data_IF_541784231060
#
_entry.id   IF_541784231060
#
_cell.length_a   1.000
_cell.length_b   1.000
_cell.length_c   1.000
_cell.angle_alpha   90.00
_cell.angle_beta   90.00
_cell.angle_gamma   90.00
#
_symmetry.space_group_name_H-M   'P 1'
#
loop_
_entity.id
_entity.type
_entity.pdbx_description
1 polymer ?
#
# COMPACT_ATOMS: atom_id res chain seq x y z
N UNK A 1 16.59 -16.87 -69.47
CA UNK A 1 16.02 -15.57 -68.34
C UNK A 1 15.42 -16.30 -66.83
N UNK A 2 16.08 -16.97 -65.94
CA UNK A 2 15.67 -17.73 -65.05
C UNK A 2 15.84 -16.69 -63.69
N UNK A 3 14.57 -16.14 -63.51
CA UNK A 3 14.21 -15.10 -62.18
C UNK A 3 14.70 -15.91 -60.85
N UNK A 4 15.44 -15.38 -59.99
CA UNK A 4 16.27 -15.78 -59.15
C UNK A 4 15.28 -15.86 -57.46
N UNK A 5 14.37 -17.28 -57.67
CA UNK A 5 12.85 -17.47 -56.74
C UNK A 5 14.08 -17.65 -55.57
N UNK A 6 15.08 -18.26 -55.38
CA UNK A 6 15.72 -18.39 -53.75
C UNK A 6 15.90 -17.51 -53.32
N UNK A 7 15.76 -15.92 -53.98
CA UNK A 7 16.63 -14.90 -52.83
C UNK A 7 14.92 -14.37 -51.98
N UNK A 8 14.15 -14.68 -52.78
CA UNK A 8 12.52 -14.12 -51.78
C UNK A 8 12.18 -15.39 -51.08
N UNK A 9 12.34 -16.35 -50.91
CA UNK A 9 12.58 -17.32 -49.97
C UNK A 9 13.46 -17.51 -48.75
N UNK A 10 14.64 -16.99 -49.12
CA UNK A 10 15.20 -16.90 -47.89
C UNK A 10 14.96 -15.87 -46.90
N UNK A 11 14.68 -14.46 -48.14
CA UNK A 11 14.05 -13.50 -47.32
C UNK A 11 12.57 -13.57 -46.42
N UNK A 12 12.19 -14.65 -46.83
CA UNK A 12 10.72 -14.75 -46.36
C UNK A 12 11.17 -15.71 -44.79
N UNK A 13 11.92 -16.85 -44.90
CA UNK A 13 12.47 -17.81 -44.02
C UNK A 13 13.36 -16.91 -43.05
N UNK A 14 13.66 -15.64 -43.15
CA UNK A 14 14.84 -14.79 -42.52
C UNK A 14 13.81 -14.00 -41.66
N UNK A 15 12.95 -13.12 -42.54
CA UNK A 15 11.88 -12.55 -41.75
C UNK A 15 10.90 -13.15 -40.62
N UNK A 16 10.67 -14.55 -41.17
CA UNK A 16 9.37 -15.22 -40.28
C UNK A 16 10.43 -16.46 -39.31
N UNK A 17 11.84 -15.93 -39.40
CA UNK A 17 12.57 -16.38 -37.93
C UNK A 17 12.90 -15.62 -37.08
N UNK A 18 13.17 -14.22 -37.66
CA UNK A 18 12.72 -13.10 -37.21
C UNK A 18 11.91 -12.83 -36.23
N UNK A 19 10.39 -12.62 -36.72
CA UNK A 19 9.44 -12.82 -36.12
C UNK A 19 9.16 -13.87 -35.13
N UNK A 20 9.40 -15.23 -35.34
CA UNK A 20 9.02 -15.64 -33.94
C UNK A 20 10.07 -15.67 -33.10
N UNK A 21 11.74 -15.07 -33.32
CA UNK A 21 12.71 -14.75 -32.63
C UNK A 21 11.88 -13.62 -31.30
N UNK A 22 11.29 -12.75 -32.45
CA UNK A 22 10.58 -11.58 -31.47
C UNK A 22 9.68 -11.62 -31.03
N UNK A 23 8.50 -12.41 -31.43
CA UNK A 23 7.34 -13.28 -30.96
C UNK A 23 7.79 -13.93 -29.70
N UNK A 24 8.58 -14.42 -29.57
CA UNK A 24 9.78 -15.49 -28.18
C UNK A 24 10.45 -15.07 -27.45
N UNK A 25 10.93 -13.83 -27.60
CA UNK A 25 10.93 -13.14 -27.00
C UNK A 25 9.81 -11.99 -25.97
N UNK A 26 8.79 -11.66 -26.50
CA UNK A 26 7.74 -10.84 -26.61
C UNK A 26 6.90 -12.22 -25.51
N UNK A 27 6.91 -13.29 -25.94
CA UNK A 27 5.88 -14.41 -25.22
C UNK A 27 6.73 -14.47 -23.78
N UNK A 28 7.93 -14.60 -23.97
CA UNK A 28 8.76 -14.67 -22.53
C UNK A 28 8.77 -13.62 -21.62
N UNK A 29 9.06 -12.36 -22.12
CA UNK A 29 8.58 -11.41 -21.40
C UNK A 29 7.47 -11.28 -20.63
N UNK A 30 6.18 -12.02 -21.14
CA UNK A 30 4.62 -11.73 -21.32
C UNK A 30 4.70 -12.58 -19.40
N UNK A 31 5.30 -13.94 -19.57
CA UNK A 31 4.92 -14.63 -18.00
C UNK A 31 5.84 -14.64 -16.97
N UNK A 32 6.64 -13.63 -17.12
CA UNK A 32 7.41 -12.66 -16.12
C UNK A 32 7.84 -11.13 -16.12
N UNK A 33 6.09 -10.37 -15.95
CA UNK A 33 6.80 -9.42 -16.27
C UNK A 33 7.14 -8.22 -15.16
N UNK A 34 8.14 -7.82 -15.11
CA UNK A 34 8.71 -7.08 -14.31
C UNK A 34 7.47 -5.76 -13.26
N UNK A 35 6.95 -5.86 -12.37
CA UNK A 35 5.74 -5.10 -12.19
C UNK A 35 6.48 -3.66 -11.44
N UNK A 36 7.20 -4.53 -10.29
CA UNK A 36 7.78 -2.97 -9.71
C UNK A 36 9.28 -3.49 -9.62
N UNK A 37 9.91 -2.38 -9.51
CA UNK A 37 11.79 -2.09 -9.05
C UNK A 37 11.49 -1.71 -7.53
N UNK A 38 11.92 -2.02 -6.36
CA UNK A 38 12.14 -1.39 -4.75
C UNK A 38 13.38 -1.41 -4.92
N UNK A 39 14.46 -2.00 -5.57
CA UNK A 39 15.87 -1.49 -5.18
C UNK A 39 16.64 -3.06 -6.46
N UNK A 40 18.15 -2.41 -6.21
CA UNK A 40 18.99 -3.50 -7.08
C UNK A 40 18.49 -4.93 -6.57
N UNK A 41 18.31 -5.43 -5.69
CA UNK A 41 18.23 -6.08 -4.61
C UNK A 41 16.65 -6.98 -4.62
N UNK A 42 15.75 -6.15 -4.81
CA UNK A 42 14.42 -6.66 -4.60
C UNK A 42 13.71 -6.56 -5.99
N UNK A 43 12.98 -6.96 -6.32
CA UNK A 43 11.87 -7.17 -7.63
C UNK A 43 10.68 -7.85 -7.25
N UNK A 44 9.89 -6.90 -7.58
CA UNK A 44 8.05 -7.86 -7.75
C UNK A 44 7.87 -8.70 -8.94
N UNK A 45 7.63 -9.63 -9.66
CA UNK A 45 7.17 -10.08 -10.21
C UNK A 45 5.69 -10.46 -10.61
N UNK A 46 5.04 -10.88 -11.67
CA UNK A 46 3.86 -10.93 -12.33
C UNK A 46 3.87 -12.27 -12.67
N UNK A 47 3.26 -13.54 -12.28
CA UNK A 47 2.95 -14.68 -13.21
C UNK A 47 1.40 -15.05 -12.78
N UNK A 48 0.93 -15.84 -13.54
CA UNK A 48 -0.26 -16.45 -13.62
C UNK A 48 -1.68 -15.20 -12.57
N UNK A 49 -1.68 -14.03 -12.80
CA UNK A 49 -2.39 -12.62 -11.72
C UNK A 49 -1.60 -12.43 -10.81
N UNK A 50 -0.93 -13.68 -9.81
CA UNK A 50 -0.44 -12.80 -9.10
C UNK A 50 1.33 -12.62 -9.10
N UNK A 51 1.47 -11.20 -7.70
CA UNK A 51 3.42 -11.14 -7.73
C UNK A 51 3.62 -12.16 -7.07
N UNK A 52 5.05 -11.98 -7.14
CA UNK A 52 6.03 -12.35 -6.16
C UNK A 52 7.26 -11.44 -5.95
N UNK A 53 7.61 -11.48 -5.06
CA UNK A 53 9.06 -10.48 -4.42
C UNK A 53 10.17 -11.80 -4.37
N UNK A 54 11.02 -11.04 -5.02
CA UNK A 54 12.33 -12.19 -5.74
C UNK A 54 13.70 -11.27 -4.87
N UNK A 55 14.31 -11.52 -4.54
CA UNK A 55 15.53 -11.21 -3.85
C UNK A 55 16.61 -11.74 -5.06
N UNK A 56 16.81 -10.36 -6.25
CA UNK A 56 17.88 -10.78 -7.10
C UNK A 56 19.58 -10.94 -6.98
N UNK A 57 19.97 -11.06 -5.80
CA UNK A 57 21.11 -10.79 -5.62
C UNK A 57 21.29 -13.11 -5.67
N UNK A 58 20.41 -13.50 -4.76
CA UNK A 58 20.26 -14.66 -4.47
C UNK A 58 19.57 -15.24 -5.21
N UNK A 59 19.01 -15.01 -6.54
CA UNK A 59 17.42 -15.54 -7.44
C UNK A 59 16.48 -16.47 -6.46
N UNK A 60 16.07 -16.20 -5.08
CA UNK A 60 15.47 -16.40 -4.20
C UNK A 60 14.05 -15.47 -3.99
N UNK A 61 12.69 -16.52 -3.97
CA UNK A 61 11.51 -15.94 -4.17
C UNK A 61 11.20 -16.32 -2.89
N UNK A 62 11.06 -14.84 -2.12
CA UNK A 62 10.66 -14.36 -0.61
C UNK A 62 9.28 -14.37 -0.24
N UNK A 63 8.42 -14.12 -1.02
CA UNK A 63 6.97 -14.07 -1.14
C UNK A 63 5.99 -14.53 -2.21
N UNK A 64 5.66 -15.33 -3.02
CA UNK A 64 4.79 -16.15 -3.77
C UNK A 64 3.22 -15.79 -3.36
N UNK A 65 2.35 -15.89 -4.67
CA UNK A 65 0.93 -16.11 -4.64
C UNK A 65 0.25 -14.67 -4.12
N UNK A 66 1.03 -13.48 -4.12
CA UNK A 66 0.60 -11.72 -3.75
C UNK A 66 -0.74 -11.67 -4.51
N UNK A 67 -1.77 -11.37 -4.24
CA UNK A 67 -2.84 -10.59 -4.76
C UNK A 67 -2.59 -9.65 -5.26
N UNK A 68 -1.83 -8.71 -4.40
CA UNK A 68 -1.88 -7.16 -4.42
C UNK A 68 -1.04 -6.23 -3.85
N UNK A 69 0.38 -5.50 -4.69
CA UNK A 69 0.83 -4.66 -3.75
C UNK A 69 0.64 -3.08 -3.82
N UNK A 70 0.84 -2.55 -2.59
CA UNK A 70 1.03 -1.69 -2.49
C UNK A 70 2.19 -0.47 -4.00
N UNK A 71 2.23 0.49 -4.46
CA UNK A 71 2.89 0.98 -5.38
C UNK A 71 4.11 1.65 -4.37
N UNK A 72 5.26 1.04 -4.00
CA UNK A 72 6.20 1.14 -3.71
C UNK A 72 6.76 3.00 -3.08
N UNK A 73 6.63 3.72 -4.78
CA UNK A 73 6.93 5.27 -4.40
C UNK A 73 6.09 6.27 -3.81
N UNK A 74 5.07 5.14 -3.22
CA UNK A 74 4.15 6.34 -2.61
C UNK A 74 4.87 6.56 -0.77
N UNK A 75 5.93 5.26 -0.94
CA UNK A 75 6.27 5.23 0.63
C UNK A 75 7.91 6.02 0.72
N UNK A 76 7.44 6.64 1.75
CA UNK A 76 8.87 7.09 2.48
C UNK A 76 9.25 6.14 3.65
N UNK A 77 9.04 4.94 3.74
CA UNK A 77 8.93 4.00 4.51
C UNK A 77 9.73 2.61 4.13
N UNK A 78 10.40 1.79 4.64
CA UNK A 78 11.29 0.54 3.81
C UNK A 78 10.01 -0.75 4.31
N UNK A 79 8.71 -0.68 5.04
CA UNK A 79 8.13 -1.60 4.95
C UNK A 79 6.83 -0.93 3.70
N UNK A 80 6.67 -2.28 2.81
CA UNK A 80 5.72 -1.77 1.55
C UNK A 80 4.55 -3.15 2.17
N UNK A 81 3.02 -2.59 2.38
CA UNK A 81 1.95 -3.71 2.21
C UNK A 81 1.73 -4.68 1.22
N UNK A 82 1.81 -5.45 1.22
CA UNK A 82 1.32 -6.75 0.47
C UNK A 82 -0.10 -7.48 0.71
N UNK A 83 -1.28 -7.98 -0.04
CA UNK A 83 -2.18 -8.57 0.25
C UNK A 83 -1.60 -10.35 -0.27
N UNK A 84 -2.16 -11.11 0.64
CA UNK A 84 -2.22 -12.48 0.03
C UNK A 84 -3.04 -12.90 0.64
N UNK A 85 -3.96 -13.93 -0.14
CA UNK A 85 -5.32 -14.72 0.57
C UNK A 85 -6.30 -13.76 1.60
N UNK A 86 -6.21 -12.40 0.64
CA UNK A 86 -7.20 -11.62 1.45
C UNK A 86 -6.64 -10.67 2.92
N UNK A 87 -5.62 -11.26 3.19
CA UNK A 87 -4.78 -10.91 4.39
C UNK A 87 -3.76 -9.95 3.48
N UNK A 88 -3.57 -8.68 4.77
CA UNK A 88 -2.15 -8.14 4.39
C UNK A 88 -0.99 -8.33 5.49
N UNK A 89 -0.24 -8.17 4.70
CA UNK A 89 1.32 -8.35 5.43
C UNK A 89 2.26 -6.85 5.01
N UNK A 90 3.51 -6.98 5.52
CA UNK A 90 4.62 -5.88 5.09
C UNK A 90 6.13 -6.34 4.49
N UNK A 91 6.74 -6.06 3.76
CA UNK A 91 7.85 -6.71 3.39
C UNK A 91 8.71 -5.62 2.90
N UNK A 92 10.03 -5.51 3.27
CA UNK A 92 11.45 -4.96 3.11
C UNK A 92 11.44 -4.64 1.54
N UNK A 93 10.64 -3.05 1.53
CA UNK A 93 11.29 -2.75 -0.14
C UNK A 93 12.33 -2.81 -0.37
N UNK A 94 13.72 -3.05 0.41
CA UNK A 94 14.88 -3.16 -0.24
C UNK A 94 15.63 -4.98 -0.43
N UNK A 95 15.29 -5.54 0.49
CA UNK A 95 15.70 -6.49 0.85
C UNK A 95 15.21 -7.75 0.40
N UNK A 96 13.37 -7.66 0.57
CA UNK A 96 12.26 -8.70 -0.18
C UNK A 96 11.94 -9.72 1.48
N UNK A 97 12.64 -9.45 2.53
CA UNK A 97 12.48 -10.69 3.13
C UNK A 97 11.10 -9.83 4.09
N UNK A 98 10.36 -10.91 3.95
CA UNK A 98 8.88 -10.67 4.77
C UNK A 98 8.90 -10.75 6.61
N UNK A 99 8.89 -9.13 6.30
CA UNK A 99 9.31 -8.90 7.78
C UNK A 99 7.76 -9.00 8.57
N UNK A 100 6.43 -8.95 8.13
CA UNK A 100 5.32 -9.41 8.87
C UNK A 100 4.03 -10.08 8.04
N UNK A 101 4.40 -11.18 8.15
CA UNK A 101 3.54 -12.54 7.15
C UNK A 101 2.23 -11.54 7.64
N UNK A 102 1.31 -12.07 5.99
CA UNK A 102 0.20 -11.50 6.15
C UNK A 102 -1.16 -12.39 6.92
N UNK A 103 -1.85 -11.61 7.60
CA UNK A 103 -2.40 -11.60 9.17
C UNK A 103 -3.74 -10.52 8.99
N UNK A 104 -3.23 -9.06 8.73
CA UNK A 104 -4.44 -8.45 8.89
C UNK A 104 -5.68 -8.39 8.01
N UNK A 105 -6.93 -7.88 8.00
CA UNK A 105 -7.66 -7.62 7.51
C UNK A 105 -7.68 -6.42 6.53
N UNK A 106 -6.83 -5.27 7.15
CA UNK A 106 -6.63 -4.25 6.55
C UNK A 106 -5.19 -3.81 7.16
N UNK A 107 -4.37 -3.13 6.37
CA UNK A 107 -3.36 -2.46 7.00
C UNK A 107 -2.90 -1.10 6.32
N UNK A 108 -2.44 -0.23 6.88
CA UNK A 108 -1.61 1.17 6.01
C UNK A 108 -0.40 0.87 5.74
N UNK A 109 -0.17 2.22 5.46
CA UNK A 109 1.68 2.45 5.56
C UNK A 109 1.92 3.04 6.98
N UNK A 110 3.26 2.69 6.81
CA UNK A 110 4.18 2.98 8.02
C UNK A 110 3.99 4.80 8.20
N UNK A 111 3.94 5.21 8.89
CA UNK A 111 3.79 6.45 9.43
C UNK A 111 4.81 7.09 10.51
N UNK A 112 5.24 7.88 10.44
CA UNK A 112 5.94 8.00 12.40
C UNK A 112 6.26 6.99 12.70
N UNK A 113 7.03 5.83 12.75
CA UNK A 113 7.34 4.57 13.25
C UNK A 113 6.11 3.79 13.62
N UNK A 114 4.86 4.22 13.01
CA UNK A 114 3.54 2.84 13.41
C UNK A 114 2.95 3.00 11.82
N UNK A 115 2.17 1.96 11.98
CA UNK A 115 1.15 1.39 10.90
C UNK A 115 -0.33 0.81 11.57
N UNK A 116 -1.37 1.41 11.16
CA UNK A 116 -2.79 1.35 11.37
C UNK A 116 -2.93 -0.09 10.63
N UNK A 117 -3.64 -1.07 11.53
CA UNK A 117 -3.93 -2.43 11.19
C UNK A 117 -5.18 -3.12 11.26
N UNK A 118 -5.64 -3.94 10.82
CA UNK A 118 -7.00 -4.43 11.51
C UNK A 118 -7.25 -5.70 11.72
N UNK A 119 -7.93 -6.37 12.94
CA UNK A 119 -7.99 -7.36 13.05
C UNK A 119 -8.84 -7.47 13.84
N UNK A 120 -10.08 -8.20 13.47
CA UNK A 120 -11.29 -8.86 14.14
C UNK A 120 -12.04 -7.28 14.38
N UNK A 121 -11.88 -6.87 13.33
CA UNK A 121 -12.80 -5.75 12.96
C UNK A 121 -12.52 -4.73 14.33
N UNK A 122 -11.43 -4.73 14.86
CA UNK A 122 -10.72 -3.46 15.19
C UNK A 122 -9.17 -3.11 14.49
N UNK A 123 -9.00 -1.75 15.08
CA UNK A 123 -7.82 -1.06 14.77
C UNK A 123 -7.25 -1.05 15.79
N UNK A 124 -5.73 -1.42 15.64
CA UNK A 124 -4.98 -0.73 16.76
C UNK A 124 -3.41 -0.83 15.04
N UNK A 125 -2.45 -0.23 16.06
CA UNK A 125 -1.29 0.16 15.90
C UNK A 125 0.25 -0.58 15.97
N UNK A 126 0.97 -1.23 15.14
CA UNK A 126 2.17 -1.91 15.13
C UNK A 126 3.34 -1.10 15.22
N UNK A 127 4.18 -1.56 15.43
CA UNK A 127 5.59 -1.22 15.70
C UNK A 127 6.08 -1.95 13.99
N UNK A 128 7.51 -1.66 13.61
CA UNK A 128 8.47 -2.07 12.26
C UNK A 128 8.38 -3.75 12.87
N UNK A 129 8.73 -4.08 13.93
CA UNK A 129 8.53 -5.77 13.99
C UNK A 129 7.20 -6.43 14.10
N UNK A 130 6.48 -5.45 13.86
CA UNK A 130 4.71 -6.50 13.97
C UNK A 130 4.07 -6.49 15.50
N UNK A 131 4.84 -5.50 16.38
CA UNK A 131 4.26 -5.52 17.75
C UNK A 131 3.46 -5.07 18.08
N UNK A 132 2.65 -4.88 18.73
CA UNK A 132 1.31 -4.02 19.26
C UNK A 132 1.58 -3.25 20.10
N UNK A 133 1.63 -1.34 19.98
CA UNK A 133 2.07 -0.45 20.35
C UNK A 133 1.00 -0.17 20.74
N UNK A 134 -0.02 -0.26 19.93
CA UNK A 134 -1.40 0.65 20.78
C UNK A 134 -2.37 -0.62 19.94
N UNK A 135 -3.18 -1.15 21.22
CA UNK A 135 -4.29 -2.08 21.24
C UNK A 135 -5.53 -1.85 20.44
N UNK A 136 -5.92 -3.34 20.00
CA UNK A 136 -6.80 -3.32 18.91
C UNK A 136 -8.54 -2.95 20.01
N UNK A 137 -8.19 -1.61 19.88
CA UNK A 137 -9.69 -0.76 20.97
C UNK A 137 -10.67 -0.13 20.04
N UNK A 138 -9.95 0.52 18.84
CA UNK A 138 -11.15 1.07 17.58
C UNK A 138 -12.28 0.24 16.94
N UNK A 139 -13.04 0.48 16.74
CA UNK A 139 -14.32 -0.34 16.20
C UNK A 139 -13.25 0.36 14.33
N UNK A 140 -13.58 -1.31 13.42
CA UNK A 140 -13.65 -0.63 12.38
C UNK A 140 -14.70 -0.92 11.47
N UNK A 141 -15.58 -0.61 11.21
CA UNK A 141 -16.70 -0.61 10.02
C UNK A 141 -15.89 -1.01 8.62
N UNK A 142 -16.43 -1.79 8.42
CA UNK A 142 -15.67 -1.90 6.59
C UNK A 142 -16.17 -1.32 5.38
N UNK A 143 -18.02 -1.10 5.52
CA UNK A 143 -18.12 0.14 4.78
C UNK A 143 -18.88 1.23 5.04
N UNK A 144 -17.14 1.64 6.44
CA UNK A 144 -17.57 3.39 6.75
C UNK A 144 -16.26 4.00 5.69
N UNK A 145 -16.70 3.90 4.59
CA UNK A 145 -15.77 4.99 3.08
C UNK A 145 -14.76 5.75 4.32
N UNK A 146 -14.99 6.54 5.15
CA UNK A 146 -14.49 7.27 5.85
C UNK A 146 -13.55 7.33 6.69
N UNK A 147 -12.87 5.79 6.97
CA UNK A 147 -11.95 4.92 7.53
C UNK A 147 -10.63 4.85 6.84
N UNK A 148 -10.25 5.93 5.94
CA UNK A 148 -9.52 6.11 5.01
C UNK A 148 -7.89 7.07 5.45
N UNK A 149 -6.85 6.62 5.67
CA UNK A 149 -5.61 7.03 5.94
C UNK A 149 -5.60 7.65 7.16
N UNK A 150 -5.80 6.06 8.42
CA UNK A 150 -5.41 6.10 9.12
C UNK A 150 -3.74 5.51 9.43
N UNK A 151 -3.16 7.30 9.67
CA UNK A 151 -2.02 6.96 9.45
C UNK A 151 -1.65 8.68 10.52
N UNK A 152 -0.71 7.90 10.96
CA UNK A 152 -0.05 9.34 12.19
C UNK A 152 1.06 10.13 11.19
N UNK A 153 0.31 11.58 11.90
CA UNK A 153 0.96 12.70 11.08
C UNK A 153 0.88 13.95 12.21
N UNK A 154 2.26 14.35 12.39
CA UNK A 154 3.08 15.15 13.39
C UNK A 154 2.40 14.80 15.00
N UNK A 155 2.80 13.20 15.44
CA UNK A 155 1.96 12.88 16.55
C UNK A 155 0.57 12.14 16.68
N UNK A 156 0.09 12.90 15.63
CA UNK A 156 -1.38 12.55 15.86
C UNK A 156 -2.69 11.56 14.67
N UNK A 157 -3.50 11.08 14.71
CA UNK A 157 -3.60 10.03 13.94
C UNK A 157 -5.19 10.15 14.10
N UNK A 158 -6.09 10.71 13.00
CA UNK A 158 -7.71 10.45 12.88
C UNK A 158 -7.95 8.70 13.24
N UNK A 159 -9.17 8.82 14.04
CA UNK A 159 -9.87 7.92 14.89
C UNK A 159 -10.94 7.63 15.37
N UNK A 160 -12.07 6.40 14.60
CA UNK A 160 -13.39 6.66 14.58
C UNK A 160 -13.29 5.70 16.38
N UNK A 161 -14.47 6.47 16.77
CA UNK A 161 -15.09 5.67 18.06
C UNK A 161 -16.34 4.50 17.47
N UNK A 162 -17.04 4.00 18.81
CA UNK A 162 -18.35 2.99 18.36
C UNK A 162 -19.54 3.26 17.71
N UNK A 163 -19.53 4.84 18.47
CA UNK A 163 -20.60 5.79 17.27
C UNK A 163 -20.49 5.88 15.90
N UNK A 164 -19.52 5.51 15.47
CA UNK A 164 -18.81 6.66 14.16
C UNK A 164 -18.59 7.86 14.01
N UNK A 165 -18.07 8.52 15.49
CA UNK A 165 -17.83 10.04 15.53
C UNK A 165 -16.28 10.07 15.18
N UNK A 166 -15.67 10.62 14.72
CA UNK A 166 -14.27 11.06 14.05
C UNK A 166 -13.59 11.52 15.53
N UNK A 167 -12.45 11.66 15.96
CA UNK A 167 -11.49 12.38 16.86
C UNK A 167 -10.04 12.02 16.35
N UNK A 168 -9.29 12.57 17.21
CA UNK A 168 -7.63 12.86 17.27
C UNK A 168 -7.17 11.69 18.40
N UNK A 169 -6.44 10.99 18.08
CA UNK A 169 -5.47 9.68 19.08
C UNK A 169 -4.02 10.49 19.06
N UNK A 170 -3.40 10.74 20.25
CA UNK A 170 -2.05 10.16 20.23
C UNK A 170 -1.30 8.90 20.12
N UNK A 171 0.19 8.75 20.09
CA UNK A 171 1.25 7.82 19.67
C UNK A 171 0.73 6.56 21.14
N UNK A 172 0.28 6.69 21.86
CA UNK A 172 -0.28 6.51 23.18
C UNK A 172 -1.64 5.73 23.02
N UNK A 173 -2.63 6.25 22.02
CA UNK A 173 -4.14 5.65 21.85
C UNK A 173 -4.94 6.78 22.59
N UNK A 174 -4.73 7.35 22.96
CA UNK A 174 -5.22 8.25 23.83
C UNK A 174 -6.03 9.63 23.33
N UNK A 175 -7.14 9.50 23.43
CA UNK A 175 -7.77 10.70 22.60
C UNK A 175 -7.67 12.05 23.33
N UNK A 176 -6.59 12.80 22.27
CA UNK A 176 -6.55 14.25 22.43
C UNK A 176 -7.36 15.67 21.69
N UNK A 177 -8.14 14.83 21.09
CA UNK A 177 -9.87 15.14 20.59
C UNK A 177 -10.57 14.22 20.92
N UNK A 178 -11.57 14.94 21.26
CA UNK A 178 -12.68 13.43 21.62
C UNK A 178 -13.47 13.36 20.50
N UNK A 179 -14.10 12.10 20.07
CA UNK A 179 -14.81 11.85 18.86
C UNK A 179 -16.25 12.67 18.96
N UNK A 180 -16.07 13.76 17.70
CA UNK A 180 -17.31 14.60 17.88
C UNK A 180 -17.88 14.63 16.51
N UNK A 181 -16.79 14.83 15.64
CA UNK A 181 -16.67 15.09 14.57
C UNK A 181 -17.06 13.74 13.53
N UNK A 182 -18.01 14.08 12.30
CA UNK A 182 -18.28 13.32 11.41
C UNK A 182 -17.01 12.96 10.82
N UNK A 183 -15.93 13.53 10.11
CA UNK A 183 -14.68 13.44 9.07
C UNK A 183 -13.40 14.48 9.89
N UNK A 184 -12.35 14.02 9.80
CA UNK A 184 -11.37 15.02 10.04
C UNK A 184 -10.32 14.76 9.32
N UNK A 185 -9.71 15.19 8.17
CA UNK A 185 -8.81 14.93 7.33
C UNK A 185 -7.06 14.77 7.68
N UNK A 186 -6.24 14.16 7.22
CA UNK A 186 -5.36 14.29 7.73
C UNK A 186 -4.60 15.71 7.28
N UNK A 187 -3.35 16.45 8.43
CA UNK A 187 -2.66 17.74 8.10
C UNK A 187 -2.41 17.95 6.97
N UNK A 188 -2.75 18.81 6.22
CA UNK A 188 -1.96 19.98 4.76
C UNK A 188 -1.55 20.85 5.45
N UNK A 189 -0.32 21.20 5.54
CA UNK A 189 0.18 22.75 5.83
C UNK A 189 0.35 22.44 7.44
N UNK A 190 0.24 22.12 7.86
CA UNK A 190 -0.31 22.41 9.27
C UNK A 190 -1.53 22.11 9.93
N UNK A 191 -3.02 22.17 9.03
CA UNK A 191 -4.47 22.48 9.47
C UNK A 191 -4.94 20.92 8.77
N UNK A 192 -6.10 20.70 9.27
CA UNK A 192 -7.18 19.78 9.22
C UNK A 192 -8.53 20.12 8.73
N UNK A 193 -8.69 19.78 8.02
CA UNK A 193 -10.15 20.18 7.50
C UNK A 193 -10.74 19.32 8.43
N UNK A 194 -12.43 19.60 9.25
CA UNK A 194 -13.16 18.78 9.93
C UNK A 194 -14.70 19.30 9.13
N UNK A 195 -15.31 17.83 9.33
CA UNK A 195 -16.74 18.03 9.18
C UNK A 195 -17.42 17.61 10.25
N UNK A 196 -18.19 18.67 10.36
CA UNK A 196 -19.30 18.45 12.16
C UNK A 196 -20.55 17.72 11.60
N UNK A 197 -20.82 17.33 10.23
CA UNK A 197 -22.39 16.96 9.95
C UNK A 197 -23.12 17.30 9.11
N UNK A 198 -22.70 19.07 9.24
CA UNK A 198 -23.09 19.93 8.41
C UNK A 198 -22.46 21.16 7.40
N UNK A 199 -21.42 21.58 8.39
CA UNK A 199 -20.47 22.43 7.55
C UNK A 199 -19.26 21.82 8.04
N UNK A 200 -18.05 22.27 7.16
CA UNK A 200 -16.45 22.54 7.42
C UNK A 200 -15.79 23.43 8.17
N UNK A 201 -15.09 22.91 9.10
CA UNK A 201 -14.21 23.86 9.88
C UNK A 201 -12.90 23.36 9.30
N UNK A 202 -12.10 24.26 10.01
CA UNK A 202 -10.50 23.87 10.34
C UNK A 202 -9.74 23.68 11.85
N UNK A 203 -8.90 22.41 11.91
CA UNK A 203 -8.13 22.66 13.41
C UNK A 203 -6.88 23.08 12.51
N UNK A 204 -5.87 23.88 13.69
CA UNK A 204 -5.02 24.60 13.49
C UNK A 204 -3.93 22.63 13.82
N UNK A 205 -2.46 23.37 14.19
CA UNK A 205 -1.23 22.55 14.25
C UNK A 205 -1.83 21.64 15.63
N UNK A 206 -2.06 22.55 17.03
CA UNK A 206 -2.28 22.63 17.89
C UNK A 206 -3.64 21.62 18.53
N UNK A 207 -4.18 21.34 16.99
CA UNK A 207 -5.52 20.89 17.51
C UNK A 207 -7.25 22.36 18.02
N UNK A 208 -6.53 23.74 18.10
CA UNK A 208 -7.38 24.34 18.57
C UNK A 208 -8.23 24.50 17.20
N UNK A 209 -9.96 25.15 16.91
CA UNK A 209 -10.06 25.70 16.09
C UNK A 209 -9.74 26.56 15.27
N UNK A 210 -9.47 27.02 14.34
CA UNK A 210 -8.52 27.79 13.53
C UNK A 210 -9.75 28.73 12.81
N UNK A 211 -10.83 27.71 12.23
CA UNK A 211 -12.22 28.02 11.66
C UNK A 211 -13.61 27.47 12.09
N UNK A 212 -14.36 28.02 12.52
CA UNK A 212 -15.53 26.85 12.84
C UNK A 212 -16.73 26.47 11.65
N UNK A 213 -17.03 25.83 11.86
CA UNK A 213 -17.76 25.21 11.44
C UNK A 213 -19.16 26.24 10.36
N UNK A 214 -18.75 26.77 9.62
CA UNK A 214 -19.73 27.70 8.94
C UNK A 214 -19.67 27.48 7.00
N UNK A 215 -18.77 26.89 6.70
CA UNK A 215 -19.22 26.44 5.33
C UNK A 215 -18.85 25.54 5.10
#
# INVERSE_FOLDING_TARGET
MGQPLGIIAVLCLLWVSIMLTIGFCEHYESDEQLADIYSSECRSFISDEKYSIRNMTTGKTTIDGIDWLFAADAYTDSLVVYSKNFKRGYFDRYTGVNVIPAQYTHAWIFSEGLAAVVLNNKVGFIDHQGKTVIDFQFPYAKDNKKQVGLVFHDGYSSMYDATGKCGIINKKGEWVLKPSYEYIQNPQYGKRVFYDGKMYGVLDDSLHVLLPAEY
#
